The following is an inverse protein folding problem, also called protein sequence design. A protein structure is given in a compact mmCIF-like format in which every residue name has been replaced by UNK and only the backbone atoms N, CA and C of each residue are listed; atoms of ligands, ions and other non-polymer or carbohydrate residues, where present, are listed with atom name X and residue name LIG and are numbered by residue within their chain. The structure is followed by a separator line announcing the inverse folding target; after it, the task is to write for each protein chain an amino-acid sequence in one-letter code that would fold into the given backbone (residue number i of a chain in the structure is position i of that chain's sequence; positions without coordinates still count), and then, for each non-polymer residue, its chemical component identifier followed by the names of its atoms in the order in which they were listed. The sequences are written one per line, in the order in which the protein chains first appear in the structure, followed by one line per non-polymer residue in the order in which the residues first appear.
data_IF_823645674522
#
_entry.id   IF_823645674522
#
_cell.length_a   1.000
_cell.length_b   1.000
_cell.length_c   1.000
_cell.angle_alpha   90.00
_cell.angle_beta   90.00
_cell.angle_gamma   90.00
#
_symmetry.space_group_name_H-M   'P 1'
#
loop_
_entity.id
_entity.type
_entity.pdbx_description
1 polymer ?
#
# COMPACT_ATOMS: atom_id res chain seq x y z
N UNK A 1 -40.11 64.54 -10.06
CA UNK A 1 -39.20 62.94 -9.00
C UNK A 1 -38.18 64.50 -7.68
N UNK A 2 -39.10 64.25 -6.28
CA UNK A 2 -37.90 65.24 -5.43
C UNK A 2 -36.60 64.57 -5.32
N UNK A 3 -35.92 65.55 -4.96
CA UNK A 3 -34.03 64.45 -4.93
C UNK A 3 -34.11 63.70 -3.71
N UNK A 4 -35.07 64.01 -2.57
CA UNK A 4 -35.63 63.15 -1.30
C UNK A 4 -35.72 61.76 -1.85
N UNK A 5 -36.97 61.78 -2.62
CA UNK A 5 -37.59 60.22 -3.46
C UNK A 5 -36.49 59.71 -3.94
N UNK A 6 -35.56 60.26 -5.22
CA UNK A 6 -34.70 59.55 -6.16
C UNK A 6 -33.20 58.79 -4.88
N UNK A 7 -33.22 59.59 -3.68
CA UNK A 7 -31.72 59.06 -2.71
C UNK A 7 -33.06 57.66 -2.40
N UNK A 8 -33.93 58.25 -1.75
CA UNK A 8 -34.49 56.90 -0.89
C UNK A 8 -34.47 55.77 -2.15
N UNK A 9 -34.96 55.75 -3.01
CA UNK A 9 -35.31 54.37 -4.05
C UNK A 9 -33.74 54.38 -4.02
N UNK A 10 -32.43 55.03 -3.96
CA UNK A 10 -30.94 54.62 -4.35
C UNK A 10 -30.59 54.22 -3.12
N UNK A 11 -30.63 54.33 -2.11
CA UNK A 11 -30.39 53.77 -0.71
C UNK A 11 -31.31 52.12 -0.42
N UNK A 12 -32.29 52.35 -1.40
CA UNK A 12 -33.66 51.00 -1.06
C UNK A 12 -32.63 49.98 -1.93
N UNK A 13 -31.87 50.49 -3.26
CA UNK A 13 -31.27 49.81 -4.12
C UNK A 13 -29.90 49.02 -3.70
N UNK A 14 -29.51 49.98 -2.67
CA UNK A 14 -28.18 49.45 -2.69
C UNK A 14 -28.04 48.38 -1.22
N UNK A 15 -29.38 48.69 -0.68
CA UNK A 15 -29.61 47.42 0.46
C UNK A 15 -29.75 46.55 -0.47
N UNK A 16 -30.80 46.79 -1.14
CA UNK A 16 -31.36 45.60 -1.90
C UNK A 16 -30.38 44.65 -2.78
N UNK A 17 -29.21 45.27 -2.66
CA UNK A 17 -28.14 44.77 -3.83
C UNK A 17 -26.88 43.88 -2.50
N UNK A 18 -26.97 44.80 -1.31
CA UNK A 18 -26.19 44.33 -0.40
C UNK A 18 -26.66 42.67 0.12
N UNK A 19 -27.92 42.76 0.66
CA UNK A 19 -28.32 41.65 1.02
C UNK A 19 -28.53 40.75 -0.10
N UNK A 20 -28.40 41.13 -1.32
CA UNK A 20 -28.30 39.49 -2.46
C UNK A 20 -27.14 39.27 -2.65
N UNK A 21 -25.95 40.36 -2.64
CA UNK A 21 -24.43 39.96 -2.41
C UNK A 21 -23.81 39.20 -1.81
N UNK A 22 -24.58 39.67 0.01
CA UNK A 22 -24.32 38.58 1.14
C UNK A 22 -24.77 37.26 0.85
N UNK A 23 -26.21 37.13 0.22
CA UNK A 23 -26.92 35.68 0.42
C UNK A 23 -25.87 34.77 -0.63
N UNK A 24 -25.87 35.65 -2.19
CA UNK A 24 -24.82 34.87 -3.14
C UNK A 24 -23.75 34.09 -2.60
N UNK A 25 -23.11 35.58 -1.30
CA UNK A 25 -21.82 34.74 -0.51
C UNK A 25 -22.18 33.49 0.37
N UNK A 26 -22.74 33.73 1.12
CA UNK A 26 -23.42 32.77 1.77
C UNK A 26 -23.43 31.39 1.54
N UNK A 27 -24.11 31.20 0.01
CA UNK A 27 -24.33 30.11 -0.21
C UNK A 27 -23.47 29.77 -1.42
N UNK A 28 -22.66 30.58 -2.01
CA UNK A 28 -21.22 29.96 -2.61
C UNK A 28 -20.56 29.14 -1.05
N UNK A 29 -20.67 29.75 0.00
CA UNK A 29 -19.37 29.67 0.62
C UNK A 29 -19.64 27.84 1.12
N UNK A 30 -20.91 28.09 1.40
CA UNK A 30 -22.13 26.18 1.72
C UNK A 30 -21.72 25.25 0.46
N UNK A 31 -21.80 25.79 -0.46
CA UNK A 31 -21.47 25.01 -1.65
C UNK A 31 -20.45 24.73 -1.59
N UNK A 32 -18.86 25.50 -1.43
CA UNK A 32 -17.73 25.23 -1.36
C UNK A 32 -17.38 23.97 -0.48
N UNK A 33 -18.10 24.19 1.05
CA UNK A 33 -18.11 23.40 2.05
C UNK A 33 -18.64 21.73 1.47
N UNK A 34 -19.18 21.54 1.23
CA UNK A 34 -20.15 20.51 0.41
C UNK A 34 -18.87 20.02 -0.59
N UNK A 35 -18.53 21.02 -1.16
CA UNK A 35 -17.68 20.25 -2.73
C UNK A 35 -16.49 19.55 -1.88
N UNK A 36 -15.31 20.39 -0.95
CA UNK A 36 -14.68 19.99 0.14
C UNK A 36 -14.26 18.72 0.45
N UNK A 37 -16.19 18.86 1.52
CA UNK A 37 -16.47 17.16 1.75
C UNK A 37 -16.54 16.05 1.20
N UNK A 38 -16.79 16.24 -0.27
CA UNK A 38 -16.98 15.54 -1.78
C UNK A 38 -15.78 14.75 -1.69
N UNK A 39 -14.67 15.69 -1.84
CA UNK A 39 -13.74 15.70 -2.52
C UNK A 39 -12.94 14.75 -1.57
N UNK A 40 -12.97 15.48 0.13
CA UNK A 40 -12.63 14.44 0.62
C UNK A 40 -12.88 12.93 0.99
N UNK A 41 -13.75 12.88 1.16
CA UNK A 41 -14.23 11.31 1.22
C UNK A 41 -13.90 10.87 -0.95
N UNK A 42 -14.23 10.86 -1.55
CA UNK A 42 -13.29 10.47 -2.50
C UNK A 42 -12.01 10.09 -2.66
N UNK A 43 -11.40 11.16 -2.49
CA UNK A 43 -9.73 10.88 -1.95
C UNK A 43 -9.12 10.08 -1.10
N UNK A 44 -9.49 10.18 -0.03
CA UNK A 44 -9.65 8.93 1.12
C UNK A 44 -10.13 7.37 0.81
N UNK A 45 -11.25 7.26 -0.33
CA UNK A 45 -11.29 5.53 -0.57
C UNK A 45 -10.74 5.72 -1.58
N UNK A 46 -10.00 6.46 -3.13
CA UNK A 46 -9.21 6.07 -3.94
C UNK A 46 -7.53 5.67 -2.95
N UNK A 47 -7.48 6.12 -1.97
CA UNK A 47 -5.89 6.05 -1.31
C UNK A 47 -6.13 4.78 -0.87
N UNK A 48 -7.65 4.43 0.12
CA UNK A 48 -8.07 3.26 0.31
C UNK A 48 -7.59 1.43 -0.27
N UNK A 49 -7.97 1.96 -1.53
CA UNK A 49 -8.27 0.97 -2.74
C UNK A 49 -7.12 1.12 -3.30
N UNK A 50 -5.85 2.21 -3.01
CA UNK A 50 -4.49 1.92 -3.84
C UNK A 50 -3.46 1.14 -2.66
N UNK A 51 -3.61 1.52 -1.60
CA UNK A 51 -2.99 0.90 -0.19
C UNK A 51 -3.40 -0.90 -0.18
N UNK A 52 -4.90 -1.09 -0.30
CA UNK A 52 -5.29 -2.65 -0.16
C UNK A 52 -4.47 -3.28 -1.78
N UNK A 53 -4.64 -2.43 -3.28
CA UNK A 53 -3.86 -3.23 -3.90
C UNK A 53 -2.34 -3.56 -3.93
N UNK A 54 -1.60 -2.38 -3.69
CA UNK A 54 -0.36 -2.20 -3.08
C UNK A 54 0.11 -3.55 -2.24
N UNK A 55 -0.68 -3.73 -1.02
CA UNK A 55 -0.66 -4.84 -0.32
C UNK A 55 -1.10 -6.35 -0.68
N UNK A 56 -1.91 -6.22 -1.45
CA UNK A 56 -2.10 -7.16 -2.30
C UNK A 56 -1.51 -7.77 -3.02
N UNK A 57 -0.63 -6.74 -4.16
CA UNK A 57 0.32 -7.35 -5.09
C UNK A 57 1.77 -7.75 -4.43
N UNK A 58 1.87 -7.06 -3.20
CA UNK A 58 2.88 -7.41 -2.21
C UNK A 58 2.76 -8.92 -1.57
N UNK A 59 1.55 -9.30 -1.58
CA UNK A 59 1.25 -11.10 -0.57
C UNK A 59 1.60 -11.70 -2.12
N UNK A 60 1.15 -11.32 -3.35
CA UNK A 60 1.27 -12.12 -4.47
C UNK A 60 2.76 -12.33 -5.02
N UNK A 61 3.19 -11.41 -5.00
CA UNK A 61 4.82 -11.37 -4.92
C UNK A 61 5.28 -12.58 -3.80
N UNK A 62 5.38 -11.98 -2.89
CA UNK A 62 5.57 -13.25 -1.35
C UNK A 62 5.46 -14.56 -1.77
N UNK A 63 4.69 -15.05 -2.20
CA UNK A 63 3.91 -16.54 -2.37
C UNK A 63 4.69 -16.57 -3.51
N UNK A 64 4.65 -16.01 -4.93
CA UNK A 64 5.52 -16.44 -6.04
C UNK A 64 6.88 -16.62 -5.43
N UNK A 65 7.93 -15.74 -4.65
CA UNK A 65 8.74 -16.08 -4.34
C UNK A 65 8.94 -17.60 -3.13
N UNK A 66 8.02 -17.87 -2.55
CA UNK A 66 8.15 -18.99 -1.88
C UNK A 66 7.95 -20.18 -2.84
N UNK A 67 7.33 -20.25 -3.62
CA UNK A 67 7.09 -21.36 -4.51
C UNK A 67 8.26 -21.50 -5.39
N UNK A 68 8.83 -20.22 -5.66
CA UNK A 68 10.43 -20.49 -6.26
C UNK A 68 11.48 -21.02 -5.53
N UNK A 69 11.42 -20.69 -4.31
CA UNK A 69 12.56 -21.29 -3.49
C UNK A 69 12.04 -22.65 -3.53
N UNK A 70 10.93 -23.16 -2.99
CA UNK A 70 10.43 -24.12 -2.96
C UNK A 70 11.08 -25.14 -4.55
N UNK A 71 10.88 -25.03 -5.45
CA UNK A 71 10.97 -25.48 -6.74
C UNK A 71 12.50 -25.05 -6.48
N UNK A 72 13.60 -24.06 -6.76
CA UNK A 72 14.93 -24.60 -6.31
C UNK A 72 15.36 -25.86 -5.14
N UNK A 73 14.71 -25.07 -4.08
CA UNK A 73 14.97 -26.35 -3.39
C UNK A 73 14.81 -28.17 -3.58
N UNK A 74 13.56 -28.19 -4.36
CA UNK A 74 13.36 -29.30 -5.12
C UNK A 74 14.53 -30.24 -6.13
N UNK A 75 14.49 -28.93 -7.15
CA UNK A 75 15.56 -29.03 -8.10
C UNK A 75 17.62 -29.34 -7.28
N UNK A 76 17.70 -28.78 -6.01
CA UNK A 76 19.08 -28.63 -5.61
C UNK A 76 18.96 -30.42 -5.03
N UNK A 77 17.70 -30.68 -4.75
CA UNK A 77 17.83 -32.09 -3.88
C UNK A 77 17.98 -33.45 -5.35
N UNK A 78 17.56 -33.14 -6.16
CA UNK A 78 18.20 -34.04 -7.24
C UNK A 78 19.54 -33.74 -7.95
N UNK A 79 19.80 -32.42 -8.13
CA UNK A 79 21.26 -32.61 -9.06
C UNK A 79 22.05 -33.21 -7.48
N UNK A 80 21.72 -32.97 -6.30
CA UNK A 80 22.64 -33.75 -5.56
C UNK A 80 22.85 -35.00 -5.21
N UNK A 81 21.32 -35.51 -5.94
CA UNK A 81 21.60 -37.03 -5.47
C UNK A 81 21.39 -37.42 -6.76
N UNK A 82 21.92 -36.88 -7.95
CA UNK A 82 22.79 -37.86 -8.95
C UNK A 82 24.24 -37.26 -9.16
N UNK A 83 24.51 -36.12 -8.20
CA UNK A 83 26.11 -36.07 -8.30
C UNK A 83 26.74 -37.21 -7.24
N UNK A 84 25.76 -37.22 -5.71
CA UNK A 84 26.50 -38.50 -5.11
C UNK A 84 26.32 -39.88 -5.85
N UNK A 85 25.51 -40.39 -6.87
CA UNK A 85 24.88 -41.34 -7.63
C UNK A 85 26.32 -41.47 -8.52
N UNK A 86 26.89 -40.30 -9.13
CA UNK A 86 28.11 -40.25 -10.30
C UNK A 86 29.07 -40.26 -9.36
N UNK A 87 29.64 -39.94 -8.22
CA UNK A 87 30.84 -39.98 -7.61
C UNK A 87 31.58 -41.36 -7.57
N UNK A 88 32.85 -41.08 -8.26
CA UNK A 88 33.46 -42.36 -8.43
C UNK A 88 34.32 -42.81 -7.04
N UNK A 89 34.71 -41.70 -6.53
CA UNK A 89 35.38 -41.62 -5.13
C UNK A 89 34.67 -42.22 -3.77
N UNK A 90 33.34 -42.98 -4.47
CA UNK A 90 32.77 -43.79 -3.07
C UNK A 90 32.66 -45.34 -3.61
N UNK A 91 33.15 -45.92 -2.84
CA UNK A 91 33.46 -47.53 -3.11
C UNK A 91 32.85 -48.24 -2.79
N UNK A 92 31.63 -48.12 -1.91
CA UNK A 92 30.86 -48.71 -0.92
C UNK A 92 29.63 -47.92 -0.52
N UNK A 93 28.70 -49.24 -0.82
CA UNK A 93 27.27 -48.32 -0.52
C UNK A 93 26.54 -48.34 1.03
N UNK A 94 27.31 -48.25 1.80
CA UNK A 94 27.42 -48.09 3.32
C UNK A 94 27.69 -46.22 3.50
N UNK A 95 29.20 -45.98 2.44
CA UNK A 95 29.37 -44.44 2.43
C UNK A 95 28.49 -43.81 1.43
N UNK A 96 28.00 -44.42 0.68
CA UNK A 96 26.92 -43.61 -0.37
C UNK A 96 25.64 -43.43 0.59
N UNK A 97 24.98 -44.40 1.25
CA UNK A 97 24.10 -44.17 2.08
C UNK A 97 24.61 -42.87 3.48
N UNK A 98 25.26 -42.72 3.91
CA UNK A 98 26.02 -41.78 5.09
C UNK A 98 26.15 -40.92 4.25
N UNK A 99 26.67 -40.72 2.93
CA UNK A 99 26.65 -39.20 2.13
C UNK A 99 25.09 -38.98 1.54
N UNK A 100 24.70 -39.68 1.30
CA UNK A 100 22.98 -38.76 0.72
C UNK A 100 22.41 -38.45 2.01
N UNK A 101 22.11 -39.19 3.49
CA UNK A 101 21.78 -39.08 4.40
C UNK A 101 22.53 -37.29 5.48
N UNK A 102 23.75 -37.33 5.28
CA UNK A 102 24.45 -36.27 5.69
C UNK A 102 23.72 -34.67 4.65
N UNK A 103 23.82 -34.98 3.70
CA UNK A 103 24.05 -33.71 2.40
C UNK A 103 22.44 -33.11 2.62
N UNK A 104 21.42 -34.64 2.70
CA UNK A 104 20.07 -34.45 2.61
C UNK A 104 19.62 -33.72 3.97
N UNK A 105 20.09 -34.06 5.27
CA UNK A 105 19.85 -33.35 6.57
C UNK A 105 20.89 -31.42 6.00
N UNK A 106 21.67 -31.73 5.11
CA UNK A 106 22.44 -29.83 5.28
C UNK A 106 21.26 -29.38 4.54
N UNK A 107 20.71 -30.20 3.34
CA UNK A 107 20.18 -29.21 2.47
C UNK A 107 18.84 -29.01 2.88
N UNK A 108 18.09 -29.56 3.68
CA UNK A 108 17.11 -29.56 4.39
C UNK A 108 17.19 -28.62 5.69
N UNK A 109 18.33 -28.27 6.35
CA UNK A 109 18.73 -27.02 6.89
C UNK A 109 18.68 -26.11 6.83
N UNK A 110 19.48 -26.06 5.55
CA UNK A 110 19.32 -24.66 4.70
C UNK A 110 17.80 -24.15 4.17
N UNK A 111 17.26 -24.88 3.27
CA UNK A 111 15.65 -24.59 3.01
C UNK A 111 15.32 -24.04 4.31
N UNK A 112 14.99 -24.86 5.58
CA UNK A 112 14.34 -23.84 6.81
C UNK A 112 15.10 -22.60 7.43
N UNK A 113 16.34 -22.58 7.30
CA UNK A 113 16.65 -21.05 7.51
C UNK A 113 16.57 -20.28 6.37
N UNK A 114 16.81 -20.36 4.80
CA UNK A 114 16.31 -19.33 3.67
C UNK A 114 14.70 -19.22 3.99
N UNK A 115 13.94 -19.89 4.56
CA UNK A 115 12.81 -19.77 4.52
C UNK A 115 12.22 -19.08 6.06
N UNK A 116 12.89 -19.22 6.86
CA UNK A 116 13.24 -18.49 8.00
C UNK A 116 13.03 -16.84 7.61
N UNK A 117 14.43 -16.86 7.35
CA UNK A 117 15.24 -15.37 6.77
C UNK A 117 14.15 -14.69 5.71
N UNK A 118 13.54 -15.41 4.68
CA UNK A 118 12.59 -14.98 3.41
C UNK A 118 10.71 -14.33 4.85
N UNK A 119 10.62 -15.04 5.62
CA UNK A 119 9.14 -14.75 6.55
C UNK A 119 9.91 -13.52 7.52
N UNK A 120 11.29 -13.06 7.63
CA UNK A 120 11.54 -12.05 8.48
C UNK A 120 11.83 -10.96 7.51
N UNK A 121 12.15 -11.27 6.25
CA UNK A 121 12.25 -10.26 4.98
C UNK A 121 10.56 -9.51 4.95
N UNK A 122 9.76 -10.62 4.65
CA UNK A 122 8.64 -9.80 3.95
C UNK A 122 7.57 -9.50 5.11
N UNK A 123 7.93 -9.51 6.66
CA UNK A 123 7.39 -9.07 7.68
C UNK A 123 7.75 -7.51 7.57
N UNK A 124 9.47 -7.80 7.51
CA UNK A 124 9.80 -6.19 7.26
C UNK A 124 9.43 -5.21 6.49
N UNK A 125 8.74 -5.82 5.19
CA UNK A 125 8.40 -5.24 4.33
C UNK A 125 6.87 -4.76 4.37
N UNK A 126 6.25 -5.84 4.51
CA UNK A 126 4.56 -5.46 5.07
C UNK A 126 4.82 -4.17 5.75
N UNK A 127 5.93 -4.60 7.31
CA UNK A 127 5.64 -3.43 8.20
C UNK A 127 5.76 -2.00 7.70
N UNK A 128 7.14 -1.50 6.90
CA UNK A 128 7.27 -0.87 6.29
C UNK A 128 6.59 -0.25 5.40
N UNK A 129 5.42 -0.69 4.71
CA UNK A 129 4.88 -0.72 3.12
C UNK A 129 3.36 0.55 4.27
N UNK A 130 2.92 -0.72 5.57
CA UNK A 130 1.79 0.04 6.33
C UNK A 130 2.32 1.18 6.94
N UNK A 131 3.81 1.15 7.08
CA UNK A 131 4.18 2.52 8.20
C UNK A 131 3.98 4.17 6.57
N UNK A 132 4.08 3.63 5.77
CA UNK A 132 4.24 4.12 4.45
C UNK A 132 3.11 4.79 4.43
N UNK A 133 1.59 3.57 4.20
CA UNK A 133 0.51 3.61 4.00
C UNK A 133 -0.17 4.99 4.85
N UNK A 134 0.21 4.56 6.42
CA UNK A 134 -0.44 5.48 7.39
C UNK A 134 0.03 7.23 7.21
N UNK A 135 1.53 7.30 6.60
CA UNK A 135 1.62 8.62 6.95
C UNK A 135 1.42 9.50 5.35
N UNK A 136 1.03 8.39 4.38
CA UNK A 136 0.16 9.06 3.47
C UNK A 136 -1.31 9.26 3.88
N UNK A 137 -1.74 8.49 4.33
CA UNK A 137 -3.36 8.84 4.73
C UNK A 137 -3.20 10.41 6.03
N UNK A 138 -2.45 10.06 6.78
CA UNK A 138 -2.21 11.43 7.59
C UNK A 138 -2.33 12.97 6.70
N UNK A 139 -1.17 12.48 5.98
CA UNK A 139 -0.56 13.89 4.67
C UNK A 139 -1.73 14.36 4.21
N UNK A 140 -2.67 13.68 3.45
CA UNK A 140 -3.91 14.26 2.80
C UNK A 140 -5.04 14.26 3.74
N UNK A 141 -5.45 13.81 4.82
CA UNK A 141 -5.96 14.50 5.88
C UNK A 141 -5.87 15.83 6.03
N UNK A 142 -4.29 15.90 6.28
CA UNK A 142 -3.90 17.38 7.08
C UNK A 142 -3.84 18.44 5.78
N UNK A 143 -4.01 18.21 4.26
CA UNK A 143 -4.04 18.65 3.47
C UNK A 143 -5.76 19.55 2.97
N UNK A 144 -6.31 18.02 3.09
CA UNK A 144 -7.79 18.54 2.87
C UNK A 144 -8.13 19.19 4.23
N UNK A 145 -7.61 19.41 5.50
CA UNK A 145 -8.25 19.99 6.64
C UNK A 145 -7.94 21.57 6.66
N UNK A 146 -6.52 21.94 5.54
CA UNK A 146 -5.91 23.14 5.54
C UNK A 146 -6.85 23.61 4.02
N UNK A 147 -7.04 22.78 3.56
CA UNK A 147 -7.95 23.50 2.25
C UNK A 147 -8.85 23.74 2.58
N UNK A 148 -9.70 23.42 3.69
CA UNK A 148 -11.13 23.56 4.20
C UNK A 148 -11.04 24.61 5.05
N UNK A 149 -10.37 24.97 5.87
CA UNK A 149 -10.14 25.73 6.73
C UNK A 149 -10.48 27.17 6.16
#
# INVERSE_FOLDING_TARGET
MDDRQVNGILGEQVQTWTAMSNQQIREEWKLRKVHFKQQEEVLTKLIEIAHENEMRMLDEKHEKEIKEMKARHVKKSLETSREIANDKSIKNKAEKDRRVKETTANNTKKFFEERKMASIVHGKEKEKLSVAHKKQMEEILTEVRNVSS
#
